data_IF_287330986496
#
_entry.id   IF_287330986496
#
_cell.length_a   1.000
_cell.length_b   1.000
_cell.length_c   1.000
_cell.angle_alpha   90.00
_cell.angle_beta   90.00
_cell.angle_gamma   90.00
#
_symmetry.space_group_name_H-M   'P 1'
#
loop_
_entity.id
_entity.type
_entity.pdbx_description
1 polymer ?
#
# COMPACT_ATOMS: atom_id res chain seq x y z
N UNK A 1 -18.38 2.75 -17.03
CA UNK A 1 -16.55 2.48 -16.80
C UNK A 1 -16.17 3.74 -16.46
N UNK A 2 -16.60 5.33 -16.73
CA UNK A 2 -16.24 6.43 -16.38
C UNK A 2 -15.77 6.76 -14.78
N UNK A 3 -16.88 5.76 -14.40
CA UNK A 3 -17.04 6.03 -13.31
C UNK A 3 -15.84 5.21 -12.16
N UNK A 4 -15.77 3.70 -12.82
CA UNK A 4 -14.45 3.34 -12.42
C UNK A 4 -13.17 3.85 -12.53
N UNK A 5 -13.21 3.99 -13.78
CA UNK A 5 -11.77 5.03 -14.05
C UNK A 5 -11.50 6.08 -12.96
N UNK A 6 -12.29 6.78 -12.93
CA UNK A 6 -12.13 8.28 -12.16
C UNK A 6 -12.64 7.41 -10.68
N UNK A 7 -12.71 6.54 -9.78
CA UNK A 7 -12.83 5.98 -8.30
C UNK A 7 -11.20 5.57 -8.51
N UNK A 8 -10.39 4.91 -9.68
CA UNK A 8 -9.22 3.77 -9.65
C UNK A 8 -7.92 6.20 -9.43
N UNK A 9 -8.37 6.24 -10.46
CA UNK A 9 -7.50 7.91 -10.44
C UNK A 9 -7.36 8.74 -8.98
N UNK A 10 -8.66 8.79 -8.49
CA UNK A 10 -9.36 8.89 -7.55
C UNK A 10 -8.52 8.66 -6.53
N UNK A 11 -8.57 7.24 -6.29
CA UNK A 11 -7.46 6.59 -5.23
C UNK A 11 -6.49 6.86 -5.56
N UNK A 12 -6.08 6.56 -6.29
CA UNK A 12 -4.13 6.47 -6.62
C UNK A 12 -3.57 7.73 -6.25
N UNK A 13 -3.55 9.39 -6.71
CA UNK A 13 -3.57 10.70 -6.63
C UNK A 13 -3.88 11.11 -5.44
N UNK A 14 -5.56 11.41 -5.19
CA UNK A 14 -5.89 12.33 -4.66
C UNK A 14 -6.53 11.80 -3.07
N UNK A 15 -6.92 10.46 -3.31
CA UNK A 15 -6.79 9.80 -1.95
C UNK A 15 -5.36 9.00 -1.83
N UNK A 16 -4.14 8.91 -1.94
CA UNK A 16 -3.05 8.03 -1.40
C UNK A 16 -3.32 7.55 -0.57
N UNK A 17 -2.83 6.07 -0.10
CA UNK A 17 -2.99 5.86 0.58
C UNK A 17 -1.52 6.01 1.76
N UNK A 18 -0.87 6.30 1.25
CA UNK A 18 0.69 6.76 2.11
C UNK A 18 0.64 7.74 2.25
N UNK A 19 0.19 9.11 1.24
CA UNK A 19 0.74 10.17 1.68
C UNK A 19 -0.69 11.14 2.40
N UNK A 20 -1.91 10.85 1.89
CA UNK A 20 -3.73 10.96 2.60
C UNK A 20 -3.92 10.68 3.86
N UNK A 21 -3.52 9.27 3.52
CA UNK A 21 -4.05 8.29 5.10
C UNK A 21 -3.19 7.94 6.13
N UNK A 22 -1.90 8.56 5.68
CA UNK A 22 -0.54 7.83 6.52
C UNK A 22 -0.45 6.43 6.40
N UNK A 23 -1.26 5.77 5.77
CA UNK A 23 -0.94 4.07 5.77
C UNK A 23 0.24 3.39 5.18
N UNK A 24 0.76 2.01 5.11
CA UNK A 24 1.44 1.58 4.83
C UNK A 24 3.15 2.47 4.56
N UNK A 25 3.69 3.28 5.81
CA UNK A 25 4.38 4.11 6.25
C UNK A 25 5.51 3.11 6.48
N UNK A 26 5.61 2.01 6.91
CA UNK A 26 6.83 1.36 7.88
C UNK A 26 7.26 0.73 6.43
N UNK A 27 6.74 -0.08 4.67
CA UNK A 27 7.61 -0.52 3.98
C UNK A 27 7.93 1.00 3.48
N UNK A 28 6.86 1.88 2.82
CA UNK A 28 7.45 3.46 2.56
C UNK A 28 8.84 4.15 2.86
N UNK A 29 9.11 4.12 4.43
CA UNK A 29 10.26 4.29 4.76
C UNK A 29 11.15 3.43 4.98
N UNK A 30 11.19 2.29 4.82
CA UNK A 30 12.10 0.86 5.15
C UNK A 30 12.76 1.11 3.63
N UNK A 31 12.01 0.57 2.51
CA UNK A 31 12.34 0.10 1.33
C UNK A 31 12.85 1.04 0.57
N UNK A 32 12.38 2.25 0.80
CA UNK A 32 12.64 3.39 -0.40
C UNK A 32 14.32 3.93 -0.34
N UNK A 33 15.14 3.15 0.21
CA UNK A 33 16.14 3.60 -0.16
C UNK A 33 17.22 3.43 -1.57
N UNK A 34 16.44 2.37 -2.23
CA UNK A 34 17.10 2.36 -3.61
C UNK A 34 15.98 2.44 -4.85
N UNK A 35 15.88 3.00 -5.72
CA UNK A 35 14.72 2.51 -6.97
C UNK A 35 14.37 1.47 -7.62
N UNK A 36 15.08 0.35 -7.14
CA UNK A 36 15.12 -0.82 -7.75
C UNK A 36 13.92 -1.65 -6.64
N UNK A 37 14.55 -1.63 -5.27
CA UNK A 37 14.16 -2.09 -3.91
C UNK A 37 12.48 -1.67 -4.20
N UNK A 38 12.55 -0.36 -4.33
CA UNK A 38 11.33 0.20 -3.76
C UNK A 38 10.23 -0.22 -4.80
N UNK A 39 10.59 -0.05 -6.85
CA UNK A 39 10.08 -0.88 -7.71
C UNK A 39 9.20 -2.13 -7.28
N UNK A 40 10.45 -3.06 -6.74
CA UNK A 40 10.23 -4.78 -6.29
C UNK A 40 9.33 -4.64 -5.26
N UNK A 41 9.05 -4.05 -4.68
CA UNK A 41 8.07 -3.86 -2.71
C UNK A 41 6.95 -3.41 -3.55
N UNK A 42 6.83 -2.06 -4.41
CA UNK A 42 5.38 -1.90 -4.52
C UNK A 42 5.10 -2.61 -5.96
N UNK A 43 5.19 -3.56 -6.82
CA UNK A 43 4.77 -4.32 -7.17
C UNK A 43 4.46 -5.86 -6.64
N UNK A 44 4.89 -5.96 -5.51
CA UNK A 44 4.80 -7.29 -4.78
C UNK A 44 3.39 -6.50 -3.79
N UNK A 45 3.27 -5.23 -3.64
CA UNK A 45 2.37 -4.43 -2.53
C UNK A 45 1.37 -4.19 -3.91
N UNK A 46 0.87 -4.30 -5.26
CA UNK A 46 0.10 -4.20 -5.82
C UNK A 46 -0.56 -5.77 -5.72
N UNK A 47 0.16 -6.73 -5.92
CA UNK A 47 -0.15 -8.21 -6.15
C UNK A 47 -1.25 -8.32 -4.55
N UNK A 48 -0.38 -8.11 -3.91
CA UNK A 48 -0.97 -8.41 -2.61
C UNK A 48 -2.37 -7.48 -1.92
N UNK A 49 -2.54 -6.38 -2.28
CA UNK A 49 -3.61 -5.79 -1.88
C UNK A 49 -4.91 -6.25 -3.26
N UNK A 50 -4.40 -6.09 -4.44
CA UNK A 50 -5.61 -6.87 -5.36
C UNK A 50 -6.31 -7.93 -4.89
N UNK A 51 -4.91 -8.87 -4.60
CA UNK A 51 -5.64 -10.33 -4.18
C UNK A 51 -6.58 -10.39 -2.93
N UNK A 52 -5.93 -9.64 -1.77
CA UNK A 52 -6.47 -9.36 -0.57
C UNK A 52 -8.22 -8.60 -0.54
N UNK A 53 -7.94 -7.23 -1.64
CA UNK A 53 -9.13 -6.75 -1.80
C UNK A 53 -10.46 -7.90 -2.43
N UNK A 54 -9.60 -8.25 -3.31
CA UNK A 54 -10.91 -9.64 -4.18
C UNK A 54 -11.10 -10.91 -2.97
N UNK A 55 -10.73 -11.23 -2.52
CA UNK A 55 -10.54 -12.42 -1.51
C UNK A 55 -11.55 -11.43 -0.12
N UNK A 56 -11.10 -10.74 0.29
CA UNK A 56 -11.92 -9.95 1.65
C UNK A 56 -13.60 -9.53 1.25
N UNK A 57 -13.62 -8.90 -0.14
CA UNK A 57 -15.04 -8.49 -0.39
C UNK A 57 -15.89 -9.89 -0.56
N UNK A 58 -15.00 -11.02 -1.35
CA UNK A 58 -15.65 -12.26 -1.35
C UNK A 58 -16.27 -12.51 0.34
N UNK A 59 -15.28 -12.70 1.36
CA UNK A 59 -15.58 -13.15 2.59
C UNK A 59 -16.63 -12.35 3.22
N UNK A 60 -16.44 -10.87 3.13
CA UNK A 60 -17.33 -10.03 3.40
C UNK A 60 -18.97 -10.47 2.96
N UNK A 61 -19.06 -10.39 1.65
CA UNK A 61 -20.48 -10.93 1.00
C UNK A 61 -21.15 -12.24 1.57
N UNK A 62 -20.25 -12.97 1.58
CA UNK A 62 -20.61 -14.70 1.59
C UNK A 62 -20.95 -15.41 2.95
N UNK A 63 -19.76 -14.20 4.06
CA UNK A 63 -19.75 -14.67 5.11
C UNK A 63 -20.10 -13.90 6.14
N UNK A 64 -19.35 -13.04 6.31
CA UNK A 64 -19.76 -11.30 7.15
C UNK A 64 -21.03 -11.21 7.01
N UNK A 65 -22.17 -10.62 6.12
CA UNK A 65 -23.27 -10.09 5.39
C UNK A 65 -24.16 -11.40 6.20
N UNK A 66 -24.55 -13.27 6.18
CA UNK A 66 -25.53 -13.60 6.39
C UNK A 66 -25.26 -13.77 8.09
N UNK A 67 -24.73 -13.71 8.56
CA UNK A 67 -24.20 -13.65 9.97
C UNK A 67 -24.32 -12.77 10.93
N UNK A 68 -24.09 -11.77 10.57
CA UNK A 68 -24.51 -10.04 11.40
C UNK A 68 -23.82 -9.91 12.25
N UNK A 69 -22.25 -10.88 11.77
CA UNK A 69 -20.88 -10.33 12.62
C UNK A 69 -19.76 -9.00 12.27
N UNK A 70 -20.93 -8.06 12.16
CA UNK A 70 -19.87 -6.86 11.55
C UNK A 70 -19.09 -6.14 12.43
N UNK A 71 -19.05 -6.43 13.71
CA UNK A 71 -17.76 -5.68 14.42
C UNK A 71 -16.86 -6.94 14.78
N UNK A 72 -16.58 -8.03 14.21
CA UNK A 72 -15.59 -8.87 14.33
C UNK A 72 -15.00 -8.49 13.38
N UNK A 73 -15.15 -7.81 12.10
CA UNK A 73 -14.75 -7.97 10.22
C UNK A 73 -13.13 -7.03 10.74
N UNK A 74 -12.81 -6.47 11.40
CA UNK A 74 -11.73 -5.96 11.12
C UNK A 74 -10.34 -7.29 11.84
N UNK A 75 -10.95 -8.29 12.49
CA UNK A 75 -9.84 -9.80 13.48
C UNK A 75 -9.96 -10.37 11.80
N UNK A 76 -11.35 -11.04 11.63
CA UNK A 76 -11.20 -11.55 10.26
C UNK A 76 -10.17 -11.39 9.26
N UNK A 77 -10.40 -10.11 9.04
CA UNK A 77 -9.95 -9.35 7.71
C UNK A 77 -7.96 -9.32 7.91
N UNK A 78 -7.44 -9.24 8.97
CA UNK A 78 -5.85 -9.26 9.61
C UNK A 78 -6.03 -10.94 9.38
N UNK A 79 -6.92 -12.01 10.02
CA UNK A 79 -6.20 -13.35 9.74
C UNK A 79 -6.64 -13.56 8.49
N UNK A 80 -7.33 -13.40 7.71
CA UNK A 80 -6.96 -13.42 5.73
C UNK A 80 -6.41 -12.98 5.61
N UNK A 81 -5.56 -11.76 5.91
CA UNK A 81 -4.48 -11.33 4.61
C UNK A 81 -3.17 -12.01 5.25
N UNK A 82 -2.99 -12.18 6.57
CA UNK A 82 -2.03 -12.80 7.30
C UNK A 82 -1.60 -13.87 6.70
N UNK A 83 -2.55 -14.70 6.65
CA UNK A 83 -2.34 -16.27 5.78
C UNK A 83 -2.65 -16.08 4.14
N UNK A 84 -3.46 -15.08 4.08
CA UNK A 84 -2.47 -14.77 2.16
C UNK A 84 -1.28 -14.51 1.72
N UNK A 85 -1.05 -13.34 2.80
CA UNK A 85 0.73 -13.19 2.41
C UNK A 85 1.49 -13.92 3.03
N UNK A 86 1.57 -14.67 3.94
CA UNK A 86 2.23 -15.99 4.30
C UNK A 86 1.96 -16.99 2.93
N UNK A 87 1.48 -17.40 2.16
CA UNK A 87 0.95 -17.91 1.22
C UNK A 87 1.74 -17.23 -0.28
N UNK A 88 1.58 -16.18 0.04
CA UNK A 88 2.77 -15.07 -1.09
C UNK A 88 4.12 -14.82 -1.03
N UNK A 89 4.21 -14.83 0.26
CA UNK A 89 5.54 -15.19 0.66
C UNK A 89 6.41 -16.86 0.05
N UNK A 90 5.92 -17.81 0.37
CA UNK A 90 6.22 -19.28 0.19
C UNK A 90 5.98 -18.86 -1.25
N UNK A 91 5.65 -18.54 -2.43
CA UNK A 91 5.26 -18.78 -3.47
C UNK A 91 5.95 -17.97 -3.88
N UNK A 92 6.64 -16.54 -3.99
CA UNK A 92 7.81 -15.73 -4.02
C UNK A 92 9.00 -16.71 -3.82
N UNK A 93 9.48 -17.09 -2.64
CA UNK A 93 10.31 -17.68 -2.42
C UNK A 93 11.27 -18.83 -3.72
N UNK A 94 9.55 -19.76 -3.93
CA UNK A 94 9.88 -20.84 -4.60
C UNK A 94 10.17 -20.35 -6.38
N UNK A 95 9.50 -18.70 -6.46
CA UNK A 95 9.23 -18.59 -7.94
C UNK A 95 10.27 -17.55 -8.24
N UNK A 96 10.47 -16.42 -7.65
CA UNK A 96 11.45 -15.57 -7.65
C UNK A 96 12.92 -15.46 -6.38
N UNK A 97 13.83 -16.22 -6.41
CA UNK A 97 14.38 -16.19 -5.55
C UNK A 97 15.27 -14.72 -5.21
N UNK A 98 15.73 -14.22 -6.33
CA UNK A 98 16.87 -13.25 -6.18
C UNK A 98 15.71 -12.02 -5.85
N UNK A 99 14.72 -11.83 -6.17
CA UNK A 99 13.57 -11.15 -5.18
C UNK A 99 13.14 -11.02 -3.82
N UNK A 100 13.03 -12.53 -3.63
CA UNK A 100 12.86 -12.99 -2.34
C UNK A 100 14.09 -12.22 -1.16
N UNK A 101 15.69 -12.43 -1.69
CA UNK A 101 16.78 -12.60 -1.23
C UNK A 101 16.94 -10.64 -1.04
N UNK A 102 16.51 -9.96 -2.32
CA UNK A 102 16.57 -8.52 -2.35
C UNK A 102 15.71 -7.94 -1.01
N UNK A 103 14.64 -8.50 -1.32
CA UNK A 103 13.70 -7.97 -0.10
C UNK A 103 13.73 -8.56 1.06
N UNK A 104 14.49 -9.83 1.35
CA UNK A 104 14.92 -9.92 2.30
C UNK A 104 14.38 -9.91 4.15
N UNK A 105 14.64 -9.47 4.95
CA UNK A 105 13.93 -8.70 5.66
C UNK A 105 12.79 -7.62 5.93
N UNK A 106 12.66 -7.56 4.64
CA UNK A 106 11.38 -6.59 4.88
C UNK A 106 10.15 -7.63 4.32
N UNK A 107 10.39 -8.95 3.55
CA UNK A 107 8.81 -9.17 3.55
C UNK A 107 8.31 -9.24 4.50
N UNK A 108 8.23 -9.32 6.16
CA UNK A 108 7.19 -9.15 6.78
C UNK A 108 6.80 -7.84 7.30
N UNK A 109 7.32 -6.69 6.60
CA UNK A 109 6.59 -5.56 6.12
C UNK A 109 5.72 -5.51 4.87
N UNK A 110 5.58 -6.44 4.93
CA UNK A 110 4.29 -6.85 3.31
C UNK A 110 3.20 -7.52 4.22
N UNK A 111 3.05 -8.15 5.09
CA UNK A 111 2.70 -9.19 5.89
C UNK A 111 1.31 -8.38 6.65
N UNK A 112 2.56 -7.34 7.09
CA UNK A 112 2.29 -6.50 8.46
C UNK A 112 1.55 -5.01 7.55
N UNK A 113 1.29 -4.86 6.37
CA UNK A 113 1.37 -3.59 5.51
C UNK A 113 -0.04 -3.46 5.96
N UNK A 114 -0.29 -2.11 6.99
CA UNK A 114 -1.41 -1.41 7.30
C UNK A 114 -2.18 -0.80 6.07
N UNK A 115 -1.32 -0.90 4.59
CA UNK A 115 -2.54 -0.29 3.43
C UNK A 115 -3.26 -1.10 3.30
N UNK A 116 -3.11 -2.83 3.17
CA UNK A 116 -3.76 -3.56 2.82
C UNK A 116 -4.99 -3.80 3.49
N UNK A 117 -4.38 -3.73 5.23
CA UNK A 117 -6.08 -3.30 6.14
C UNK A 117 -6.71 -2.61 5.57
N UNK A 118 -6.24 -1.52 5.74
CA UNK A 118 -6.67 -0.08 5.28
C UNK A 118 -7.90 -0.26 3.82
N UNK A 119 -7.20 -0.54 2.87
CA UNK A 119 -8.21 -1.10 1.54
C UNK A 119 -9.12 -1.59 2.04
N UNK A 120 -9.02 -2.79 2.78
CA UNK A 120 -10.00 -3.91 2.83
C UNK A 120 -11.37 -2.96 3.36
N UNK A 121 -11.22 -2.17 4.41
CA UNK A 121 -11.92 -1.38 5.60
C UNK A 121 -12.46 -0.20 4.98
N UNK A 122 -11.77 -0.22 3.99
CA UNK A 122 -12.39 1.59 3.11
C UNK A 122 -13.48 1.27 1.87
N UNK A 123 -13.09 -0.36 1.33
CA UNK A 123 -14.15 -0.90 0.56
C UNK A 123 -15.41 -1.29 1.31
N UNK A 124 -15.60 -1.64 2.72
CA UNK A 124 -16.39 -1.80 3.25
C UNK A 124 -17.64 -1.09 3.97
N UNK A 125 -16.29 0.28 4.57
CA UNK A 125 -17.34 1.38 4.92
C UNK A 125 -17.93 2.13 3.63
N UNK A 126 -17.54 2.06 2.48
CA UNK A 126 -18.17 2.51 1.19
C UNK A 126 -18.94 2.03 0.29
N UNK A 127 -19.28 0.70 0.94
CA UNK A 127 -20.32 -0.39 0.33
C UNK A 127 -19.73 -0.70 -0.73
N UNK A 128 -18.96 -0.61 -1.21
CA UNK A 128 -18.19 -1.04 -2.67
C UNK A 128 -18.92 -2.42 -3.15
N UNK A 129 -19.01 -2.47 -4.36
CA UNK A 129 -19.14 -3.76 -4.90
C UNK A 129 -17.81 -4.77 -5.11
N UNK A 130 -18.16 -6.28 -5.29
CA UNK A 130 -16.92 -6.45 -5.63
C UNK A 130 -15.91 -6.14 -6.90
N UNK A 131 -16.18 -5.33 -7.87
CA UNK A 131 -15.58 -5.33 -8.86
C UNK A 131 -15.21 -3.69 -8.70
N UNK A 132 -15.82 -2.39 -7.74
CA UNK A 132 -15.33 -1.63 -7.43
C UNK A 132 -14.41 -1.90 -6.24
N UNK A 133 -14.32 -2.54 -5.38
CA UNK A 133 -13.29 -2.50 -4.41
C UNK A 133 -12.18 -3.33 -5.13
N UNK A 134 -12.28 -3.93 -6.09
CA UNK A 134 -10.99 -4.35 -7.07
C UNK A 134 -10.25 -3.49 -7.54
N UNK A 135 -11.59 -2.71 -8.28
CA UNK A 135 -11.02 -1.57 -8.91
C UNK A 135 -9.92 -0.70 -7.88
N UNK A 136 -10.78 0.19 -7.03
CA UNK A 136 -10.10 0.74 -5.80
C UNK A 136 -8.84 0.31 -5.42
N UNK A 137 -9.12 -1.14 -4.68
CA UNK A 137 -7.48 -1.95 -4.46
C UNK A 137 -6.34 -1.42 -5.56
N UNK A 138 -6.34 -2.11 -6.69
CA UNK A 138 -5.71 -1.54 -8.02
C UNK A 138 -5.31 0.16 -8.03
N UNK A 139 -6.24 0.54 -8.16
CA UNK A 139 -5.93 2.34 -8.02
C UNK A 139 -4.88 2.76 -6.67
N UNK A 140 -5.50 2.11 -5.43
CA UNK A 140 -4.57 2.26 -4.35
C UNK A 140 -3.20 2.30 -4.50
N UNK A 141 -3.07 0.59 -5.00
CA UNK A 141 -2.01 0.05 -4.87
C UNK A 141 -1.03 0.96 -6.27
N UNK A 142 -1.55 1.54 -7.25
CA UNK A 142 -0.44 1.69 -8.01
C UNK A 142 -0.12 3.31 -7.45
N UNK A 143 -1.18 3.66 -6.84
CA UNK A 143 -0.48 4.98 -6.01
C UNK A 143 0.33 4.87 -4.73
N UNK A 144 0.48 3.58 -3.92
CA UNK A 144 1.49 3.66 -3.41
C UNK A 144 3.13 3.45 -3.94
N UNK A 145 2.89 2.60 -5.18
CA UNK A 145 4.15 2.63 -6.20
C UNK A 145 4.77 3.47 -6.53
N UNK A 146 3.91 4.74 -6.91
CA UNK A 146 3.95 5.92 -7.07
C UNK A 146 4.50 7.21 -6.08
N UNK A 147 3.84 6.73 -5.40
CA UNK A 147 4.82 7.62 -3.61
C UNK A 147 6.15 6.80 -3.12
N UNK A 148 6.34 5.84 -3.13
CA UNK A 148 7.20 4.71 -2.94
C UNK A 148 8.54 5.18 -4.01
N UNK A 149 8.70 4.99 -4.99
CA UNK A 149 9.61 4.97 -6.57
C UNK A 149 9.84 7.07 -6.27
N UNK A 150 8.95 7.73 -6.01
CA UNK A 150 9.28 9.02 -6.25
C UNK A 150 9.82 9.35 -4.58
N UNK A 151 9.58 8.62 -3.71
CA UNK A 151 10.47 8.77 -2.15
C UNK A 151 11.83 8.72 -2.43
N UNK A 152 12.06 7.55 -2.74
CA UNK A 152 12.98 6.76 -3.54
C UNK A 152 14.06 7.17 -4.10
N UNK A 153 14.01 8.06 -5.08
CA UNK A 153 14.47 8.91 -6.06
C UNK A 153 14.86 10.27 -5.49
N UNK A 154 14.24 10.91 -4.63
CA UNK A 154 14.41 11.50 -3.98
C UNK A 154 15.64 11.37 -2.78
N UNK A 155 15.38 10.27 -2.38
CA UNK A 155 16.51 10.17 -1.04
C UNK A 155 18.02 9.64 -1.69
N UNK A 156 18.03 8.86 -3.28
CA UNK A 156 18.77 8.65 -4.29
C UNK A 156 19.80 9.85 -4.52
N UNK A 157 18.63 11.28 -4.71
CA UNK A 157 19.55 12.87 -5.17
C UNK A 157 20.15 13.17 -3.49
N UNK A 158 19.64 12.59 -2.48
CA UNK A 158 20.16 13.59 -1.19
C UNK A 158 21.22 12.95 -0.54
N UNK A 159 21.62 11.67 -1.15
CA UNK A 159 22.40 10.91 -0.73
C UNK A 159 23.82 11.79 -1.50
N UNK A 160 24.02 12.64 -2.20
CA UNK A 160 24.64 13.33 -2.56
C UNK A 160 25.07 14.98 -2.21
N UNK A 161 24.22 15.18 -1.41
CA UNK A 161 24.33 16.19 -0.91
C UNK A 161 24.61 16.76 0.80
N UNK A 162 25.25 17.58 1.18
CA UNK A 162 26.03 17.93 2.34
C UNK A 162 24.38 18.17 3.47
N UNK A 163 24.36 17.43 4.14
CA UNK A 163 23.10 17.46 4.93
C UNK A 163 23.86 17.71 6.11
N UNK A 164 23.32 18.65 7.35
CA UNK A 164 24.01 18.47 8.42
C UNK A 164 23.34 17.52 9.22
N UNK A 165 24.64 17.12 10.01
CA UNK A 165 24.78 15.60 10.69
C UNK A 165 23.45 15.70 11.73
N UNK A 166 22.64 16.53 12.15
CA UNK A 166 21.77 16.84 12.81
C UNK A 166 20.39 15.53 12.22
N UNK A 167 20.36 16.61 11.00
CA UNK A 167 19.19 16.07 10.04
C UNK A 167 19.70 14.60 9.00
N UNK A 168 20.66 14.00 9.17
CA UNK A 168 21.27 13.10 8.76
C UNK A 168 20.27 11.42 9.21
N UNK A 169 19.97 10.99 8.23
CA UNK A 169 19.20 9.41 8.52
C UNK A 169 17.80 9.63 8.17
N UNK A 170 16.71 9.09 9.38
CA UNK A 170 15.47 8.83 9.74
C UNK A 170 14.80 10.50 9.29
N UNK A 171 15.15 11.75 10.28
CA UNK A 171 14.14 13.05 10.29
C UNK A 171 14.58 13.82 8.69
N UNK A 172 15.67 13.40 7.89
CA UNK A 172 15.42 14.25 6.71
C UNK A 172 14.25 13.09 5.55
N UNK A 173 13.94 12.20 5.91
CA UNK A 173 13.15 11.17 5.33
C UNK A 173 11.81 11.63 5.70
N UNK A 174 11.54 11.44 6.92
CA UNK A 174 9.95 12.16 7.58
C UNK A 174 9.85 13.62 7.21
N UNK A 175 10.62 14.36 7.10
CA UNK A 175 10.46 15.69 6.34
C UNK A 175 10.15 15.90 4.80
N UNK A 176 11.20 15.11 4.13
CA UNK A 176 10.58 14.58 2.69
C UNK A 176 9.13 13.93 2.82
N UNK A 177 8.73 13.05 3.26
CA UNK A 177 7.44 12.91 3.54
C UNK A 177 6.15 14.04 3.66
N UNK A 178 6.87 14.78 4.96
CA UNK A 178 5.47 15.73 5.26
C UNK A 178 4.91 16.59 3.48
N UNK A 179 6.61 16.78 2.65
CA UNK A 179 6.49 18.02 2.24
C UNK A 179 6.21 17.19 0.33
N UNK A 180 6.30 16.10 0.64
CA UNK A 180 5.42 14.70 -0.78
C UNK A 180 3.79 15.11 -0.23
N UNK A 181 3.40 14.86 1.17
CA UNK A 181 2.37 15.14 1.55
C UNK A 181 1.17 16.09 1.34
N UNK A 182 2.04 17.23 1.61
CA UNK A 182 1.83 18.52 1.12
C UNK A 182 1.62 19.00 0.06
N UNK A 183 2.51 18.21 -0.68
CA UNK A 183 2.32 18.80 -2.40
C UNK A 183 0.89 17.59 -3.09
N UNK A 184 1.03 16.59 -2.53
CA UNK A 184 -0.27 15.73 -3.15
C UNK A 184 -1.56 16.38 -2.42
N UNK A 185 -1.41 16.93 -1.53
CA UNK A 185 -2.90 17.44 -0.48
C UNK A 185 -2.91 18.65 -1.76
N UNK A 186 -2.59 19.14 -2.55
CA UNK A 186 -3.07 20.42 -3.71
C UNK A 186 -3.22 19.48 -4.68
N UNK A 187 -3.69 18.14 -4.86
CA UNK A 187 -4.71 17.60 -5.64
C UNK A 187 -5.75 16.80 -5.26
N UNK A 188 -6.10 17.76 -3.79
CA UNK A 188 -7.53 17.25 -3.17
C UNK A 188 -8.25 18.44 -3.40
N UNK A 189 -9.12 18.03 -4.38
CA UNK A 189 -10.82 18.89 -5.06
C UNK A 189 -10.62 19.37 -6.11
N UNK A 190 -9.53 18.09 -7.00
CA UNK A 190 -10.22 17.89 -8.40
C UNK A 190 -10.73 17.14 -8.74
N UNK A 191 -11.23 16.35 -7.52
CA UNK A 191 -12.42 15.13 -8.20
C UNK A 191 -13.32 15.25 -7.15
#
# INVERSE_FOLDING_TARGET
MKELILLAVGAAIVNNVVLSQFLGICPFLGVSKKTETAAGMGGAVIFVITISSFITALIYKFILLPLNIDYLKTIVYILVIAALVQFVEMFLKKSMPPLYESLGVYLPLITTNCAVLGVALTNVQKEYSIIEGVVNGIGTSVGFLIAIVIMAGIREKMEYNDISESFQGTPIVLITACLMAIAFCGFSGLI
#
